data_IF_463056780832
#
_entry.id   IF_463056780832
#
_cell.length_a   1.000
_cell.length_b   1.000
_cell.length_c   1.000
_cell.angle_alpha   90.00
_cell.angle_beta   90.00
_cell.angle_gamma   90.00
#
_symmetry.space_group_name_H-M   'P 1'
#
loop_
_entity.id
_entity.type
_entity.pdbx_description
1 polymer ?
#
# COMPACT_ATOMS: atom_id res chain seq x y z
N UNK A 1 6.15 11.80 31.19
CA UNK A 1 5.40 10.68 30.97
C UNK A 1 4.01 9.91 30.21
N UNK A 2 2.54 11.08 30.86
CA UNK A 2 1.79 10.55 30.34
C UNK A 2 1.99 11.44 28.51
N UNK A 3 2.34 12.69 28.42
CA UNK A 3 2.14 13.08 27.03
C UNK A 3 2.93 12.22 25.87
N UNK A 4 3.84 11.28 26.09
CA UNK A 4 4.70 10.50 25.78
C UNK A 4 3.62 9.01 25.22
N UNK A 5 2.97 8.73 26.36
CA UNK A 5 2.36 7.93 26.18
C UNK A 5 1.25 7.99 24.94
N UNK A 6 0.50 9.65 25.16
CA UNK A 6 -0.53 9.94 24.05
C UNK A 6 0.11 10.32 22.73
N UNK A 7 1.25 10.38 22.86
CA UNK A 7 2.13 10.35 21.41
C UNK A 7 2.27 9.44 20.89
N UNK A 8 2.94 7.93 21.43
CA UNK A 8 3.03 6.88 21.48
C UNK A 8 1.36 6.46 21.11
N UNK A 9 0.29 6.97 21.54
CA UNK A 9 -0.88 5.99 21.40
C UNK A 9 -1.18 6.78 20.01
N UNK A 10 -1.25 8.08 19.68
CA UNK A 10 -1.75 8.91 18.41
C UNK A 10 -0.31 8.20 16.97
N UNK A 11 0.54 7.76 17.47
CA UNK A 11 1.41 7.28 16.49
C UNK A 11 1.20 5.75 16.11
N UNK A 12 1.36 5.10 17.07
CA UNK A 12 0.35 3.48 16.86
C UNK A 12 -1.33 3.44 16.62
N UNK A 13 -2.39 4.67 16.72
CA UNK A 13 -3.43 4.71 15.83
C UNK A 13 -3.50 5.47 14.48
N UNK A 14 -1.99 5.46 14.23
CA UNK A 14 -1.69 5.85 12.22
C UNK A 14 -1.76 4.83 11.98
N UNK A 15 -1.49 3.40 12.19
CA UNK A 15 -1.22 2.50 11.31
C UNK A 15 -1.86 1.23 10.99
N UNK A 16 -3.45 1.08 11.11
CA UNK A 16 -4.53 0.41 11.15
C UNK A 16 -5.23 0.41 9.92
N UNK A 17 -4.77 -0.90 9.22
CA UNK A 17 -6.11 -0.67 8.01
C UNK A 17 -7.43 -0.22 8.24
N UNK A 18 -8.10 -1.43 8.87
CA UNK A 18 -9.14 -1.94 9.30
C UNK A 18 -9.81 -0.81 10.91
N UNK A 19 -10.71 -0.02 11.01
CA UNK A 19 -10.61 0.44 12.57
C UNK A 19 -12.82 0.28 12.41
N UNK A 20 -12.63 0.27 13.82
CA UNK A 20 -13.92 0.18 14.54
C UNK A 20 -13.95 1.17 15.10
N UNK A 21 -14.81 2.16 14.79
CA UNK A 21 -15.37 3.40 15.39
C UNK A 21 -16.62 3.12 16.69
N UNK A 22 -17.58 2.31 16.39
CA UNK A 22 -18.74 2.19 17.60
C UNK A 22 -19.22 1.04 17.06
N UNK A 23 -19.97 0.07 17.99
CA UNK A 23 -20.41 0.52 19.68
C UNK A 23 -18.73 0.77 20.45
N UNK A 24 -18.93 1.59 21.31
CA UNK A 24 -17.83 1.29 22.19
C UNK A 24 -17.07 -0.35 22.84
N UNK A 25 -18.58 -0.79 22.76
CA UNK A 25 -18.02 -2.28 23.81
C UNK A 25 -17.45 -3.18 22.00
N UNK A 26 -17.88 -2.58 21.30
CA UNK A 26 -17.17 -3.48 19.90
C UNK A 26 -15.88 -3.30 19.51
N UNK A 27 -15.52 -1.93 19.72
CA UNK A 27 -13.88 -1.16 19.43
C UNK A 27 -13.09 -1.88 20.74
N UNK A 28 -13.75 -2.21 22.32
CA UNK A 28 -12.69 -2.56 23.27
C UNK A 28 -12.73 -4.55 22.81
N UNK A 29 -13.71 -4.79 22.41
CA UNK A 29 -13.75 -6.27 21.67
C UNK A 29 -12.49 -6.88 20.49
N UNK A 30 -12.51 -6.15 19.61
CA UNK A 30 -11.90 -6.49 18.12
C UNK A 30 -10.68 -5.78 18.51
N UNK A 31 -9.92 -4.78 19.60
CA UNK A 31 -8.94 -4.88 20.45
C UNK A 31 -8.12 -3.69 18.74
N UNK A 32 -7.02 -3.19 18.99
CA UNK A 32 -6.66 -1.93 18.27
C UNK A 32 -6.35 -2.11 16.49
N UNK A 33 -6.36 -3.23 16.59
CA UNK A 33 -5.35 -3.86 15.06
C UNK A 33 -6.52 -4.94 14.71
N UNK A 34 -7.34 -5.17 13.67
CA UNK A 34 -7.61 -5.73 12.38
C UNK A 34 -7.39 -6.15 11.38
N UNK A 35 -7.06 -7.24 11.21
CA UNK A 35 -6.58 -6.91 10.04
C UNK A 35 -7.12 -7.62 8.78
N UNK A 36 -6.37 -7.09 7.76
CA UNK A 36 -7.68 -7.27 6.53
C UNK A 36 -6.62 -7.83 5.29
N UNK A 37 -7.08 -8.62 4.36
CA UNK A 37 -6.40 -9.07 3.07
C UNK A 37 -7.48 -8.13 2.08
N UNK A 38 -7.23 -7.10 0.94
CA UNK A 38 -7.48 -6.80 -0.35
C UNK A 38 -7.78 -8.29 -1.14
N UNK A 39 -9.30 -8.30 -2.32
CA UNK A 39 -9.31 -8.66 -3.54
C UNK A 39 -8.50 -8.20 -4.62
N UNK A 40 -8.21 -9.43 -5.53
CA UNK A 40 -7.79 -8.67 -6.83
C UNK A 40 -8.58 -8.82 -7.55
N UNK A 41 -9.32 -8.18 -7.18
CA UNK A 41 -11.21 -7.48 -8.12
C UNK A 41 -11.70 -6.42 -7.58
N UNK A 42 -12.47 -5.67 -8.33
CA UNK A 42 -12.78 -4.73 -7.71
C UNK A 42 -12.36 -3.81 -7.99
N UNK A 43 -12.91 -2.34 -8.09
CA UNK A 43 -12.11 -0.92 -7.50
C UNK A 43 -11.85 -0.64 -6.37
N UNK A 44 -9.98 -0.38 -5.83
CA UNK A 44 -9.80 -0.47 -5.07
C UNK A 44 -8.97 1.01 -4.59
N UNK A 45 -9.82 2.08 -4.36
CA UNK A 45 -9.66 3.52 -3.92
C UNK A 45 -8.48 3.60 -2.89
N UNK A 46 -7.43 3.15 -3.38
CA UNK A 46 -6.06 4.02 -3.33
C UNK A 46 -5.70 4.96 -2.78
N UNK A 47 -5.37 5.19 -2.03
CA UNK A 47 -4.91 6.78 -1.40
C UNK A 47 -5.96 7.53 -0.36
N UNK A 48 -7.18 6.58 -0.70
CA UNK A 48 -8.32 6.79 0.37
C UNK A 48 -9.10 6.28 1.64
N UNK A 49 -9.84 7.15 2.51
CA UNK A 49 -10.42 6.19 3.54
C UNK A 49 -11.68 5.97 3.41
N UNK A 50 -12.53 4.63 3.34
CA UNK A 50 -14.20 4.96 3.59
C UNK A 50 -14.49 4.31 4.66
N UNK A 51 -15.76 5.48 5.16
CA UNK A 51 -16.64 5.25 6.43
C UNK A 51 -17.71 4.76 6.52
N UNK A 52 -18.21 4.30 7.20
CA UNK A 52 -19.61 3.31 6.74
C UNK A 52 -20.34 2.34 7.83
N UNK A 53 -21.56 2.27 7.76
CA UNK A 53 -22.37 1.34 8.56
C UNK A 53 -22.06 0.25 8.06
N UNK A 54 -21.74 -1.03 9.05
CA UNK A 54 -21.93 -1.87 8.56
C UNK A 54 -22.76 -2.89 8.85
N UNK A 55 -23.77 -3.06 7.98
CA UNK A 55 -24.86 -4.43 8.34
C UNK A 55 -24.16 -5.73 7.77
N UNK A 56 -25.15 -6.81 8.58
CA UNK A 56 -24.95 -8.31 8.09
C UNK A 56 -25.87 -8.41 7.07
N UNK A 57 -25.38 -9.00 5.62
CA UNK A 57 -25.47 -9.56 4.62
C UNK A 57 -27.15 -10.42 4.53
N UNK A 58 -28.38 -10.19 4.14
CA UNK A 58 -29.29 -10.81 3.92
C UNK A 58 -29.75 -11.56 2.45
N UNK A 59 -29.42 -12.53 2.30
CA UNK A 59 -28.90 -14.13 2.72
C UNK A 59 -27.71 -13.48 3.17
N UNK A 60 -27.15 -14.23 4.31
CA UNK A 60 -25.62 -14.14 4.80
C UNK A 60 -24.60 -14.94 4.22
N UNK A 61 -24.71 -15.12 3.43
CA UNK A 61 -23.98 -16.05 2.56
C UNK A 61 -23.27 -15.17 0.84
N UNK A 62 -23.83 -14.22 0.99
CA UNK A 62 -24.37 -13.17 -0.22
C UNK A 62 -24.35 -14.01 -1.57
N UNK A 63 -24.67 -15.61 -1.57
CA UNK A 63 -24.26 -16.13 -3.27
C UNK A 63 -26.11 -16.17 -3.91
N UNK A 64 -26.82 -15.37 -3.40
CA UNK A 64 -28.08 -14.71 -4.31
C UNK A 64 -27.79 -13.21 -3.96
N UNK A 65 -29.38 -12.84 -4.53
CA UNK A 65 -29.68 -11.13 -4.44
C UNK A 65 -29.63 -11.26 -3.52
N UNK A 66 -28.97 -9.66 -2.54
CA UNK A 66 -29.48 -9.08 -1.38
C UNK A 66 -30.20 -8.23 -1.16
N UNK A 67 -31.15 -7.98 -0.13
CA UNK A 67 -31.76 -6.86 0.34
C UNK A 67 -30.84 -6.15 0.06
N UNK A 68 -31.50 -4.72 -0.60
CA UNK A 68 -31.15 -3.63 -0.86
C UNK A 68 -30.65 -2.91 0.77
N UNK A 69 -29.33 -2.06 0.74
CA UNK A 69 -29.12 -1.12 1.43
C UNK A 69 -30.14 -0.19 2.34
N UNK A 70 -30.60 -0.35 3.16
CA UNK A 70 -31.34 0.51 4.10
C UNK A 70 -30.44 1.70 4.80
N UNK A 71 -29.38 2.45 4.16
CA UNK A 71 -28.55 3.77 4.85
C UNK A 71 -27.23 2.50 5.45
N UNK A 72 -27.07 1.44 5.56
CA UNK A 72 -25.73 0.92 5.74
C UNK A 72 -24.85 1.11 4.36
N UNK A 73 -23.55 1.49 4.65
CA UNK A 73 -22.74 1.51 3.35
C UNK A 73 -22.20 0.17 3.24
N UNK A 74 -21.49 -0.01 4.14
CA UNK A 74 -21.23 -1.55 4.33
C UNK A 74 -21.64 -3.25 4.62
N UNK A 75 -21.28 -3.79 3.75
CA UNK A 75 -22.21 -5.31 3.98
C UNK A 75 -20.97 -6.13 4.52
N UNK A 76 -21.41 -7.05 5.91
CA UNK A 76 -20.71 -8.66 6.29
C UNK A 76 -21.47 -9.32 5.72
N UNK A 77 -20.41 -10.27 5.16
CA UNK A 77 -21.06 -11.87 4.19
C UNK A 77 -19.86 -12.61 4.66
N UNK A 78 -20.45 -14.26 4.78
CA UNK A 78 -20.17 -15.61 5.04
C UNK A 78 -19.41 -15.96 4.14
N UNK A 79 -18.09 -16.76 3.94
CA UNK A 79 -17.30 -17.01 3.31
C UNK A 79 -18.46 -18.53 2.93
N UNK A 80 -17.91 -18.86 2.04
CA UNK A 80 -18.63 -20.41 1.55
C UNK A 80 -19.25 -20.52 0.22
N UNK A 81 -20.22 -21.68 -0.35
CA UNK A 81 -22.06 -21.98 -1.30
C UNK A 81 -20.84 -21.34 -2.78
N UNK A 82 -20.08 -20.17 -2.77
CA UNK A 82 -20.01 -19.06 -3.79
C UNK A 82 -18.97 -18.73 -3.85
N UNK A 83 -18.11 -18.05 -5.65
CA UNK A 83 -16.83 -17.22 -5.14
C UNK A 83 -17.02 -15.76 -4.77
N UNK A 84 -16.01 -15.40 -4.25
CA UNK A 84 -16.00 -14.24 -3.97
C UNK A 84 -16.55 -12.84 -5.04
N UNK A 85 -16.32 -12.93 -5.79
CA UNK A 85 -16.61 -12.35 -7.24
C UNK A 85 -18.31 -12.31 -6.75
N UNK A 86 -18.81 -13.33 -6.66
CA UNK A 86 -20.35 -13.54 -6.85
C UNK A 86 -20.82 -12.79 -5.82
N UNK A 87 -20.22 -13.20 -4.44
CA UNK A 87 -20.51 -12.42 -3.06
C UNK A 87 -20.54 -10.55 -3.07
N UNK A 88 -19.46 -10.23 -3.55
CA UNK A 88 -19.43 -8.64 -3.96
C UNK A 88 -20.64 -8.22 -5.09
N UNK A 89 -20.52 -9.06 -5.83
CA UNK A 89 -21.08 -8.55 -7.22
C UNK A 89 -22.73 -8.27 -6.89
N UNK A 90 -23.36 -9.29 -5.80
CA UNK A 90 -24.63 -9.25 -5.16
C UNK A 90 -24.38 -8.31 -4.40
N UNK A 91 -23.73 -8.11 -3.07
CA UNK A 91 -23.47 -6.67 -2.75
C UNK A 91 -23.39 -5.43 -3.39
N UNK A 92 -23.00 -5.11 -4.62
CA UNK A 92 -23.05 -4.14 -5.41
C UNK A 92 -24.22 -3.98 -5.51
N UNK A 93 -25.06 -4.72 -6.21
CA UNK A 93 -26.55 -4.99 -7.06
C UNK A 93 -27.40 -4.46 -5.92
N UNK A 94 -27.31 -4.30 -4.78
CA UNK A 94 -27.77 -4.37 -3.37
C UNK A 94 -27.95 -2.73 -3.17
N UNK A 95 -26.42 -2.12 -3.75
CA UNK A 95 -26.29 -0.73 -3.21
C UNK A 95 -25.08 -0.39 -1.95
N UNK A 96 -24.77 -1.71 -1.54
CA UNK A 96 -23.36 -1.19 -0.88
C UNK A 96 -21.73 -1.07 -1.24
N UNK A 97 -21.48 -0.22 -0.49
CA UNK A 97 -19.71 0.45 -1.41
C UNK A 97 -18.94 -0.15 -1.21
N UNK A 98 -18.64 -1.22 0.11
CA UNK A 98 -17.63 -2.20 0.21
C UNK A 98 -18.36 -3.70 0.65
N UNK A 99 -17.59 -4.37 0.97
CA UNK A 99 -18.03 -6.13 0.94
C UNK A 99 -17.03 -6.20 1.93
N UNK A 100 -17.77 -6.66 3.20
CA UNK A 100 -16.32 -7.65 4.04
C UNK A 100 -17.18 -8.74 4.22
N UNK A 101 -16.46 -9.69 3.79
CA UNK A 101 -16.03 -11.27 3.98
C UNK A 101 -15.15 -11.81 4.80
N UNK A 102 -16.03 -12.28 5.40
CA UNK A 102 -15.33 -13.30 6.85
C UNK A 102 -14.72 -14.84 6.22
N UNK A 103 -13.67 -14.91 7.12
CA UNK A 103 -13.17 -15.80 6.70
C UNK A 103 -14.32 -17.37 7.81
N UNK A 104 -13.94 -18.76 7.18
CA UNK A 104 -14.62 -19.81 8.13
C UNK A 104 -14.13 -20.62 8.48
N UNK A 105 -12.79 -20.54 8.48
CA UNK A 105 -11.53 -21.21 9.70
C UNK A 105 -11.13 -19.98 10.36
N UNK A 106 -10.27 -21.07 11.63
CA UNK A 106 -9.73 -19.96 12.38
C UNK A 106 -8.09 -20.13 12.56
N UNK A 107 -8.05 -19.94 10.62
CA UNK A 107 -6.59 -19.99 10.74
C UNK A 107 -6.49 -18.42 10.24
N UNK A 108 -5.02 -17.86 10.74
CA UNK A 108 -4.52 -16.72 10.68
C UNK A 108 -4.69 -16.11 9.52
N UNK A 109 -5.05 -15.20 8.79
CA UNK A 109 -4.45 -14.29 7.85
C UNK A 109 -3.42 -13.99 7.13
N UNK A 110 -2.87 -14.97 6.58
CA UNK A 110 -1.39 -14.76 5.86
C UNK A 110 -1.26 -13.75 5.33
N UNK A 111 -0.02 -13.08 5.22
CA UNK A 111 0.00 -11.70 4.58
C UNK A 111 -0.55 -12.01 3.13
N UNK A 112 -0.03 -13.09 2.30
CA UNK A 112 -0.10 -13.51 1.11
C UNK A 112 -1.47 -13.57 0.67
N UNK A 113 -2.54 -13.84 1.69
CA UNK A 113 -3.75 -14.46 1.38
C UNK A 113 -4.74 -13.09 -0.12
N UNK A 114 -5.14 -13.61 -0.70
CA UNK A 114 -5.41 -12.69 -2.02
C UNK A 114 -7.13 -13.24 -2.02
N UNK A 115 -8.23 -12.84 -2.13
CA UNK A 115 -9.74 -12.89 -2.50
C UNK A 115 -9.41 -13.18 -4.33
N UNK A 116 -9.41 -14.54 -4.98
CA UNK A 116 -9.59 -14.68 -6.10
C UNK A 116 -10.46 -14.21 -7.08
N UNK A 117 -10.00 -13.93 -8.34
CA UNK A 117 -11.22 -13.69 -9.49
C UNK A 117 -11.41 -14.98 -9.73
N UNK A 118 -12.48 -14.93 -9.96
CA UNK A 118 -13.31 -16.02 -10.48
C UNK A 118 -13.66 -15.78 -12.57
N UNK A 119 -12.77 -14.83 -12.86
CA UNK A 119 -12.74 -14.78 -14.48
C UNK A 119 -13.95 -13.04 -14.63
N UNK A 120 -14.54 -13.34 -13.34
CA UNK A 120 -16.22 -12.19 -13.47
C UNK A 120 -15.90 -10.76 -12.61
N UNK A 121 -14.55 -10.83 -11.68
CA UNK A 121 -14.36 -9.85 -11.25
C UNK A 121 -14.28 -8.49 -11.54
N UNK A 122 -14.17 -8.31 -13.31
CA UNK A 122 -14.22 -6.89 -13.96
C UNK A 122 -15.35 -6.51 -14.31
N UNK A 123 -16.89 -7.07 -13.46
CA UNK A 123 -17.72 -6.38 -13.51
C UNK A 123 -18.28 -6.40 -11.83
N UNK A 124 -17.24 -5.80 -11.06
CA UNK A 124 -17.53 -5.44 -9.62
C UNK A 124 -16.65 -4.18 -9.64
N UNK A 125 -17.13 -3.08 -9.32
CA UNK A 125 -16.94 -1.85 -9.18
C UNK A 125 -16.49 -1.65 -7.80
N UNK A 126 -17.00 -2.01 -6.40
CA UNK A 126 -16.39 -2.08 -4.98
C UNK A 126 -15.53 -2.68 -4.57
N UNK A 127 -14.97 -1.91 -3.47
CA UNK A 127 -13.51 -2.76 -2.90
C UNK A 127 -14.44 -3.86 -1.98
N UNK A 128 -13.55 -4.44 -1.67
CA UNK A 128 -13.35 -5.61 -0.68
C UNK A 128 -12.54 -6.43 0.32
N UNK A 129 -12.74 -6.28 1.40
CA UNK A 129 -12.15 -6.75 2.03
C UNK A 129 -12.10 -8.37 2.91
N UNK A 130 -11.32 -9.06 3.08
CA UNK A 130 -11.12 -10.08 3.85
C UNK A 130 -10.77 -9.97 5.58
N UNK A 131 -11.51 -10.37 6.33
CA UNK A 131 -11.26 -10.69 8.08
C UNK A 131 -11.15 -11.88 8.27
N UNK A 132 -10.39 -12.30 9.23
CA UNK A 132 -10.12 -13.64 10.19
C UNK A 132 -11.83 -13.88 11.01
N UNK A 133 -12.04 -15.22 11.05
CA UNK A 133 -12.93 -15.90 11.54
C UNK A 133 -13.88 -15.21 12.54
N UNK A 134 -12.76 -14.86 13.68
CA UNK A 134 -12.27 -14.14 15.28
C UNK A 134 -13.73 -13.01 14.66
N UNK A 135 -12.89 -11.84 14.05
CA UNK A 135 -12.94 -10.61 13.69
C UNK A 135 -14.53 -10.50 13.11
N UNK A 136 -14.79 -11.42 12.05
CA UNK A 136 -16.22 -11.49 11.66
C UNK A 136 -17.37 -11.49 12.96
N UNK A 137 -16.90 -12.65 13.46
CA UNK A 137 -18.10 -13.44 14.61
C UNK A 137 -18.15 -12.04 15.45
N UNK A 138 -17.22 -11.60 16.26
CA UNK A 138 -17.37 -10.50 17.16
C UNK A 138 -18.24 -9.24 16.44
N UNK A 139 -17.79 -9.12 14.74
CA UNK A 139 -18.62 -7.90 14.10
C UNK A 139 -20.07 -8.35 13.75
N UNK A 140 -20.21 -9.42 13.13
CA UNK A 140 -21.27 -10.54 13.20
C UNK A 140 -22.43 -10.15 14.57
N UNK A 141 -22.45 -10.01 15.74
CA UNK A 141 -22.89 -10.27 16.66
C UNK A 141 -23.24 -9.27 16.98
N UNK A 142 -23.13 -7.80 16.45
CA UNK A 142 -23.50 -6.62 16.37
C UNK A 142 -24.35 -6.27 15.41
N UNK A 143 -23.87 -6.54 14.06
CA UNK A 143 -24.22 -5.98 12.90
C UNK A 143 -25.53 -6.67 12.50
N UNK A 144 -26.02 -7.77 13.27
CA UNK A 144 -27.39 -8.53 13.35
C UNK A 144 -28.23 -7.87 13.87
N UNK A 145 -27.85 -6.76 15.09
CA UNK A 145 -28.45 -6.51 15.54
C UNK A 145 -29.50 -5.04 15.35
N UNK A 146 -29.50 -4.55 14.23
CA UNK A 146 -29.80 -3.71 13.31
C UNK A 146 -31.29 -3.62 13.24
N UNK A 147 -32.22 -4.85 13.50
CA UNK A 147 -33.48 -4.79 13.53
C UNK A 147 -34.06 -3.88 15.38
N UNK A 148 -32.89 -3.89 15.92
CA UNK A 148 -33.87 -3.72 17.53
C UNK A 148 -33.58 -2.19 17.99
N UNK A 149 -32.40 -1.55 17.49
CA UNK A 149 -32.12 0.13 18.15
C UNK A 149 -32.36 1.21 17.50
N UNK A 150 -32.98 2.28 17.32
CA UNK A 150 -32.85 3.35 16.49
C UNK A 150 -31.70 4.57 16.76
N UNK A 151 -31.14 3.77 17.92
CA UNK A 151 -30.18 4.77 18.24
C UNK A 151 -28.62 4.26 17.07
N UNK A 152 -28.00 5.31 16.68
CA UNK A 152 -26.96 5.24 15.55
C UNK A 152 -25.61 4.82 16.57
N UNK A 153 -25.95 4.92 17.50
CA UNK A 153 -24.84 4.62 18.52
C UNK A 153 -24.27 3.28 19.00
N UNK A 154 -25.55 2.70 18.69
CA UNK A 154 -25.20 1.35 18.74
C UNK A 154 -25.03 0.29 17.56
N UNK A 155 -25.01 1.02 16.23
CA UNK A 155 -24.53 0.29 15.04
C UNK A 155 -22.97 0.41 14.63
N UNK A 156 -22.89 -0.35 13.91
CA UNK A 156 -21.32 -1.06 13.41
C UNK A 156 -21.22 0.23 12.85
N UNK A 157 -20.06 0.92 13.02
CA UNK A 157 -19.30 1.88 12.07
C UNK A 157 -17.59 1.76 12.02
N UNK A 158 -17.51 1.61 10.59
CA UNK A 158 -16.40 1.68 11.00
C UNK A 158 -15.33 2.29 9.95
N UNK A 159 -14.29 2.36 9.50
CA UNK A 159 -13.15 3.19 8.77
C UNK A 159 -12.12 2.17 8.54
N UNK A 160 -11.89 2.36 7.00
CA UNK A 160 -10.68 1.22 5.74
C UNK A 160 -10.10 2.71 5.01
N UNK A 161 -8.91 1.87 5.82
CA UNK A 161 -8.00 2.91 4.65
C UNK A 161 -7.27 2.17 4.04
N UNK A 162 -6.42 2.55 2.64
CA UNK A 162 -6.32 2.13 1.37
C UNK A 162 -4.82 2.41 1.28
N UNK A 163 -3.59 2.05 2.11
CA UNK A 163 -2.53 2.91 2.52
C UNK A 163 -1.93 2.51 1.10
N UNK A 164 -1.07 3.38 0.28
CA UNK A 164 0.00 3.73 -0.39
C UNK A 164 1.47 3.94 -0.17
N UNK A 165 2.18 3.28 -0.92
CA UNK A 165 3.91 3.94 -0.26
C UNK A 165 3.67 4.99 -1.54
N UNK A 166 4.24 6.29 -0.57
CA UNK A 166 4.49 7.47 -1.31
C UNK A 166 6.24 7.85 -1.61
N UNK A 167 6.32 8.10 -2.44
CA UNK A 167 7.88 8.63 -3.00
C UNK A 167 7.99 9.64 -4.14
N UNK A 168 8.85 10.43 -3.84
CA UNK A 168 9.15 11.69 -4.73
C UNK A 168 9.27 10.90 -6.70
N UNK A 169 9.65 9.89 -6.85
CA UNK A 169 10.13 9.17 -7.86
C UNK A 169 9.13 7.75 -7.54
N UNK A 170 8.32 7.53 -8.35
CA UNK A 170 7.20 6.23 -8.30
C UNK A 170 8.11 5.55 -9.57
N UNK A 171 8.30 4.27 -9.06
CA UNK A 171 8.61 3.61 -9.89
C UNK A 171 7.36 2.09 -9.99
N UNK A 172 7.80 2.01 -10.99
CA UNK A 172 6.45 1.40 -12.18
C UNK A 172 7.08 0.37 -12.72
N UNK A 173 6.32 -1.11 -12.32
CA UNK A 173 6.87 -2.57 -13.35
C UNK A 173 5.50 -2.67 -13.49
N UNK A 174 5.64 -3.27 -14.71
CA UNK A 174 4.57 -3.72 -15.93
C UNK A 174 5.00 -5.03 -15.92
N UNK A 175 4.32 -6.42 -15.35
CA UNK A 175 4.99 -7.67 -15.40
C UNK A 175 3.43 -8.17 -16.88
N UNK A 176 4.22 -8.87 -17.34
CA UNK A 176 3.70 -9.08 -18.96
C UNK A 176 3.58 -10.30 -18.95
N UNK A 177 3.12 -11.01 -19.99
CA UNK A 177 3.37 -12.15 -21.38
C UNK A 177 2.84 -12.11 -22.54
N UNK A 178 3.31 -12.42 -23.42
CA UNK A 178 3.85 -12.19 -25.00
C UNK A 178 2.54 -12.90 -25.15
N UNK A 179 1.87 -13.73 -24.71
CA UNK A 179 1.10 -14.93 -25.01
C UNK A 179 -0.40 -14.20 -24.70
N UNK A 180 -0.25 -13.75 -23.57
CA UNK A 180 -1.47 -13.76 -22.20
C UNK A 180 -1.72 -12.25 -23.24
N UNK A 181 -3.40 -12.37 -23.22
CA UNK A 181 -4.38 -11.13 -23.89
C UNK A 181 -4.90 -10.06 -23.39
N UNK A 182 -4.46 -10.44 -21.91
CA UNK A 182 -5.01 -9.21 -21.07
C UNK A 182 -3.90 -8.57 -20.65
N UNK A 183 -2.52 -8.99 -20.57
CA UNK A 183 -1.39 -7.82 -20.49
C UNK A 183 -1.35 -7.10 -22.03
N UNK A 184 -2.15 -7.28 -23.37
CA UNK A 184 -2.30 -6.39 -24.32
C UNK A 184 -3.15 -5.55 -23.47
N UNK A 185 -4.51 -5.88 -23.23
CA UNK A 185 -5.24 -4.86 -22.73
C UNK A 185 -5.24 -4.05 -21.66
N UNK A 186 -4.38 -4.60 -21.08
CA UNK A 186 -3.66 -3.79 -19.84
C UNK A 186 -3.11 -2.39 -20.32
N UNK A 187 -2.21 -2.68 -21.41
CA UNK A 187 -1.37 -2.08 -21.63
C UNK A 187 -1.83 -1.05 -23.19
N UNK A 188 -2.36 -1.56 -23.38
CA UNK A 188 -3.70 -0.40 -24.43
C UNK A 188 -4.67 0.74 -23.57
N UNK A 189 -5.21 -0.22 -22.54
CA UNK A 189 -6.11 0.57 -21.50
C UNK A 189 -5.19 1.87 -20.80
N UNK A 190 -3.89 1.59 -20.58
CA UNK A 190 -2.88 2.24 -19.79
C UNK A 190 -2.22 3.26 -20.63
N UNK A 191 -2.18 3.28 -22.16
CA UNK A 191 -1.68 3.98 -23.27
C UNK A 191 -1.93 5.41 -22.96
N UNK A 192 -3.44 5.82 -22.96
CA UNK A 192 -3.85 7.05 -22.63
C UNK A 192 -3.04 7.88 -21.33
N UNK A 193 -2.53 7.30 -20.27
CA UNK A 193 -2.09 7.70 -18.65
C UNK A 193 -0.49 7.62 -18.62
N UNK A 194 0.19 6.80 -19.76
CA UNK A 194 1.27 7.02 -19.70
C UNK A 194 1.62 7.86 -20.89
N UNK A 195 1.31 8.38 -22.06
CA UNK A 195 1.76 9.66 -22.60
C UNK A 195 0.87 10.71 -21.79
N UNK A 196 0.57 11.04 -20.60
CA UNK A 196 0.44 12.26 -19.35
C UNK A 196 1.59 11.99 -18.53
N UNK A 197 2.16 11.24 -18.19
CA UNK A 197 3.06 10.57 -16.85
C UNK A 197 4.20 10.83 -17.52
N UNK A 198 4.62 10.21 -18.48
CA UNK A 198 6.04 9.86 -18.77
C UNK A 198 6.79 11.30 -19.32
N UNK A 199 6.07 12.62 -18.38
CA UNK A 199 6.89 14.05 -18.52
C UNK A 199 6.93 13.96 -16.58
N UNK A 200 6.48 13.18 -16.06
CA UNK A 200 6.32 13.54 -14.60
C UNK A 200 7.48 12.07 -14.47
N UNK A 201 7.48 12.18 -12.62
CA UNK A 201 8.60 11.78 -12.05
C UNK A 201 8.21 10.40 -12.12
N UNK A 202 8.01 9.33 -12.93
CA UNK A 202 8.06 7.86 -13.27
C UNK A 202 8.71 7.14 -13.86
N UNK A 203 9.10 6.23 -13.01
CA UNK A 203 10.12 5.43 -14.06
C UNK A 203 9.40 3.86 -14.22
N UNK A 204 9.04 3.48 -15.43
CA UNK A 204 8.48 2.34 -15.79
C UNK A 204 9.51 1.34 -16.18
N UNK A 205 9.53 0.30 -15.71
CA UNK A 205 10.21 -0.99 -16.30
C UNK A 205 9.40 -2.10 -16.77
N UNK A 206 9.42 -2.76 -17.73
CA UNK A 206 8.42 -3.95 -18.37
C UNK A 206 9.28 -5.10 -17.71
N UNK A 207 8.80 -6.16 -17.52
CA UNK A 207 9.12 -7.36 -17.19
C UNK A 207 8.23 -8.65 -17.89
N UNK A 208 8.85 -9.36 -18.03
CA UNK A 208 8.09 -10.11 -19.34
C UNK A 208 8.31 -11.76 -18.40
N UNK A 209 7.36 -12.58 -18.11
CA UNK A 209 7.20 -13.98 -17.84
C UNK A 209 7.90 -15.00 -18.83
N UNK A 210 9.72 -15.30 -18.09
CA UNK A 210 10.45 -16.42 -18.42
C UNK A 210 10.93 -17.07 -16.95
N UNK A 211 11.59 -18.25 -17.66
CA UNK A 211 12.57 -18.92 -16.68
C UNK A 211 13.40 -19.67 -16.72
N UNK A 212 14.39 -19.47 -15.58
CA UNK A 212 16.01 -20.66 -16.32
C UNK A 212 14.98 -22.35 -16.10
N UNK A 213 15.16 -23.06 -16.96
CA UNK A 213 15.22 -24.28 -17.00
C UNK A 213 16.37 -25.14 -16.53
N UNK A 214 17.39 -24.63 -15.99
CA UNK A 214 18.80 -25.42 -15.10
C UNK A 214 18.16 -24.88 -13.80
N UNK A 215 17.42 -24.01 -13.15
CA UNK A 215 17.18 -23.67 -11.87
C UNK A 215 16.16 -24.28 -11.43
N UNK A 216 14.92 -24.59 -12.20
CA UNK A 216 13.76 -24.87 -12.01
C UNK A 216 13.94 -26.69 -12.06
N UNK A 217 13.50 -26.66 -10.77
CA UNK A 217 13.13 -28.50 -10.66
C UNK A 217 11.92 -28.13 -11.18
N UNK A 218 11.93 -28.83 -12.38
CA UNK A 218 10.15 -29.30 -12.57
C UNK A 218 10.42 -30.69 -12.82
N UNK A 219 9.40 -31.21 -12.61
CA UNK A 219 8.93 -32.70 -12.94
C UNK A 219 8.38 -32.87 -14.51
N UNK A 220 8.55 -31.81 -14.92
CA UNK A 220 7.84 -31.42 -16.71
C UNK A 220 8.91 -31.61 -17.29
N UNK A 221 9.20 -32.28 -18.54
CA UNK A 221 10.28 -32.51 -20.01
C UNK A 221 9.63 -30.46 -20.48
N UNK A 222 11.30 -30.31 -20.35
CA UNK A 222 11.00 -28.77 -20.97
C UNK A 222 12.07 -29.12 -22.51
N UNK A 223 10.91 -28.64 -23.60
CA UNK A 223 11.36 -28.94 -24.68
C UNK A 223 12.72 -28.08 -25.24
N UNK A 224 13.90 -28.43 -25.73
CA UNK A 224 15.18 -27.28 -26.04
C UNK A 224 14.32 -26.34 -26.94
N UNK A 225 13.29 -26.89 -27.88
CA UNK A 225 13.06 -25.51 -28.97
C UNK A 225 12.70 -24.54 -28.00
N UNK A 226 11.76 -24.72 -26.82
CA UNK A 226 11.04 -23.28 -26.26
C UNK A 226 11.91 -22.81 -25.61
N UNK A 227 13.84 -22.54 -25.74
CA UNK A 227 14.30 -22.18 -24.56
C UNK A 227 15.84 -21.51 -26.18
N UNK A 228 16.16 -20.79 -25.35
CA UNK A 228 17.36 -20.01 -25.75
C UNK A 228 18.72 -20.27 -24.75
N UNK A 229 19.99 -19.65 -25.19
CA UNK A 229 21.11 -19.72 -24.50
C UNK A 229 21.67 -20.92 -23.26
N UNK A 230 21.44 -22.09 -24.04
CA UNK A 230 21.72 -23.40 -23.63
C UNK A 230 20.61 -23.68 -21.96
N UNK A 231 18.93 -23.62 -23.31
CA UNK A 231 17.97 -23.55 -21.74
C UNK A 231 18.18 -22.92 -20.52
N UNK A 232 19.17 -21.81 -20.46
CA UNK A 232 19.24 -20.49 -19.49
C UNK A 232 17.94 -19.34 -19.45
N UNK A 233 16.91 -19.59 -20.43
CA UNK A 233 16.06 -18.89 -20.64
C UNK A 233 14.43 -19.04 -21.68
N UNK A 234 13.59 -19.49 -20.80
CA UNK A 234 12.50 -20.37 -21.53
C UNK A 234 11.59 -20.02 -21.31
N UNK A 235 10.34 -19.99 -22.07
CA UNK A 235 8.99 -19.72 -22.22
C UNK A 235 8.39 -21.12 -22.48
N UNK A 236 7.03 -21.50 -21.26
CA UNK A 236 6.06 -22.38 -21.41
C UNK A 236 5.22 -22.36 -22.65
N UNK A 237 5.60 -23.52 -23.36
CA UNK A 237 4.53 -23.44 -24.45
C UNK A 237 3.42 -24.69 -24.18
N UNK A 238 1.94 -23.65 -23.34
CA UNK A 238 1.68 -25.03 -22.51
C UNK A 238 0.10 -25.84 -23.31
N UNK A 239 0.74 -25.98 -24.77
CA UNK A 239 -0.49 -26.49 -25.34
C UNK A 239 -0.48 -27.61 -26.54
N UNK A 240 0.85 -27.93 -27.07
CA UNK A 240 1.66 -28.15 -28.23
C UNK A 240 1.19 -27.21 -29.50
N UNK A 241 1.26 -27.09 -30.52
CA UNK A 241 1.54 -26.20 -31.25
C UNK A 241 0.29 -24.84 -31.23
N UNK A 242 0.90 -24.07 -30.33
CA UNK A 242 0.62 -22.90 -30.32
C UNK A 242 0.82 -21.73 -31.26
N UNK A 243 0.51 -20.96 -31.49
CA UNK A 243 0.85 -19.81 -32.28
C UNK A 243 2.00 -19.22 -32.41
N UNK A 244 3.12 -19.85 -31.20
CA UNK A 244 4.33 -19.67 -31.28
C UNK A 244 5.19 -20.94 -30.42
N UNK A 245 6.30 -21.15 -30.92
CA UNK A 245 7.24 -21.47 -29.90
C UNK A 245 7.22 -20.66 -28.52
N UNK A 246 8.14 -21.56 -27.42
CA UNK A 246 8.63 -20.85 -26.19
C UNK A 246 9.75 -19.96 -27.02
N UNK A 247 10.65 -20.47 -27.58
CA UNK A 247 11.69 -19.58 -28.02
C UNK A 247 11.10 -17.98 -28.97
N UNK A 248 10.08 -18.54 -29.69
CA UNK A 248 9.57 -17.51 -30.00
C UNK A 248 8.94 -16.03 -29.06
N UNK A 249 8.11 -16.46 -28.36
CA UNK A 249 7.57 -16.01 -26.87
C UNK A 249 8.98 -14.68 -26.84
N UNK A 250 10.04 -15.59 -26.28
CA UNK A 250 11.56 -15.07 -25.44
C UNK A 250 12.45 -14.25 -26.55
N UNK A 251 12.15 -14.26 -27.96
CA UNK A 251 12.19 -13.08 -29.17
C UNK A 251 11.63 -11.93 -28.71
N UNK A 252 10.33 -12.29 -29.25
CA UNK A 252 9.69 -11.01 -28.96
C UNK A 252 9.63 -10.41 -27.58
N UNK A 253 10.09 -11.33 -26.77
CA UNK A 253 10.05 -10.37 -25.67
C UNK A 253 11.28 -9.72 -25.44
N UNK A 254 12.54 -10.07 -25.67
CA UNK A 254 13.53 -9.07 -26.26
C UNK A 254 13.07 -7.97 -27.25
N UNK A 255 12.02 -7.90 -28.04
CA UNK A 255 12.00 -7.39 -29.07
C UNK A 255 11.03 -6.04 -28.42
N UNK A 256 10.14 -6.35 -27.60
CA UNK A 256 9.37 -5.76 -27.32
C UNK A 256 10.03 -4.47 -25.82
N UNK A 257 10.51 -5.03 -25.80
CA UNK A 257 11.57 -4.49 -24.65
C UNK A 257 12.50 -3.75 -24.99
N UNK A 258 13.85 -4.10 -26.14
CA UNK A 258 13.72 -2.97 -27.15
C UNK A 258 13.26 -1.80 -27.65
N UNK A 259 11.98 -2.06 -27.95
CA UNK A 259 10.81 -1.36 -28.78
C UNK A 259 11.12 -0.21 -27.66
N UNK A 260 10.28 -0.88 -26.15
CA UNK A 260 10.26 0.29 -25.41
C UNK A 260 11.23 1.33 -24.67
N UNK A 261 12.48 0.62 -24.74
CA UNK A 261 13.95 1.33 -24.39
C UNK A 261 13.98 2.92 -25.82
N UNK A 262 14.16 2.05 -27.07
CA UNK A 262 14.09 3.25 -28.18
C UNK A 262 13.32 4.22 -28.65
N UNK A 263 11.57 3.18 -28.31
CA UNK A 263 10.78 4.38 -29.31
C UNK A 263 9.81 4.08 -27.83
N UNK A 264 9.71 4.56 -26.36
CA UNK A 264 8.73 4.65 -25.70
C UNK A 264 7.13 4.60 -26.29
N UNK A 265 7.34 5.90 -26.87
CA UNK A 265 5.41 6.34 -27.48
C UNK A 265 5.30 5.36 -28.56
N UNK A 266 6.40 4.58 -29.38
CA UNK A 266 5.70 4.11 -30.15
C UNK A 266 5.33 2.25 -29.68
N UNK A 267 5.88 2.09 -28.91
CA UNK A 267 5.69 0.51 -27.95
C UNK A 267 4.12 0.53 -27.77
N UNK A 268 3.43 1.45 -26.92
CA UNK A 268 2.06 0.98 -26.92
C UNK A 268 1.14 0.80 -28.51
N UNK A 269 1.35 1.11 -29.06
CA UNK A 269 0.69 1.04 -30.39
C UNK A 269 1.84 -0.30 -31.50
N UNK A 270 2.81 -0.33 -31.59
CA UNK A 270 3.83 -1.65 -31.23
C UNK A 270 2.33 -2.60 -30.76
N UNK A 271 1.98 -3.12 -29.66
CA UNK A 271 1.30 -3.78 -28.85
C UNK A 271 0.28 -4.11 -29.26
N UNK A 272 -0.38 -2.92 -29.34
CA UNK A 272 -1.75 -2.95 -30.00
C UNK A 272 -1.49 -4.00 -31.28
N UNK A 273 -0.69 -3.30 -32.53
CA UNK A 273 -0.85 -4.19 -33.78
C UNK A 273 -0.14 -5.23 -33.71
N UNK A 274 0.44 -5.63 -32.51
CA UNK A 274 0.96 -7.77 -32.50
C UNK A 274 -0.20 -8.21 -31.94
N UNK A 275 -0.91 -8.02 -30.85
CA UNK A 275 -2.07 -8.63 -30.30
C UNK A 275 -2.87 -9.01 -31.61
N UNK A 276 -3.48 -7.98 -32.36
CA UNK A 276 -4.04 -8.09 -33.69
C UNK A 276 -3.79 -8.87 -34.68
N UNK A 277 -2.05 -8.34 -34.94
CA UNK A 277 -1.94 -9.23 -36.00
C UNK A 277 -1.12 -10.40 -36.47
N UNK A 278 -0.48 -11.10 -34.99
CA UNK A 278 0.11 -11.80 -35.17
C UNK A 278 -0.05 -12.90 -34.38
N UNK A 279 -1.60 -13.38 -35.31
CA UNK A 279 -2.05 -14.36 -34.79
C UNK A 279 -1.66 -15.80 -35.35
N UNK A 280 -0.43 -16.03 -36.07
CA UNK A 280 -0.63 -17.36 -37.38
C UNK A 280 1.33 -17.53 -36.98
N UNK A 281 0.64 -19.19 -36.33
CA UNK A 281 2.13 -19.39 -36.49
C UNK A 281 3.14 -19.74 -37.07
N UNK A 282 2.68 -19.59 -38.29
CA UNK A 282 3.72 -19.91 -39.27
C UNK A 282 4.54 -18.58 -40.11
N UNK A 283 3.96 -17.31 -38.99
CA UNK A 283 4.67 -16.09 -39.84
C UNK A 283 4.79 -15.61 -38.24
N UNK A 284 4.85 -16.07 -36.80
CA UNK A 284 4.95 -15.45 -35.46
C UNK A 284 6.35 -14.68 -35.76
N UNK A 285 7.47 -15.15 -36.11
CA UNK A 285 8.75 -14.98 -35.93
C UNK A 285 8.97 -13.91 -36.61
N UNK A 286 8.41 -13.37 -37.74
CA UNK A 286 8.86 -12.05 -38.84
C UNK A 286 7.63 -11.33 -38.36
N UNK A 287 6.69 -11.32 -37.77
CA UNK A 287 5.28 -10.53 -37.82
C UNK A 287 5.50 -9.26 -36.84
N UNK A 288 6.30 -9.21 -35.79
CA UNK A 288 6.98 -8.02 -35.35
C UNK A 288 8.09 -6.78 -36.52
N UNK A 289 8.68 -7.81 -36.51
CA UNK A 289 9.60 -6.96 -38.38
C UNK A 289 8.74 -6.14 -38.80
N UNK A 290 7.50 -6.85 -39.11
CA UNK A 290 6.57 -5.94 -40.43
C UNK A 290 6.37 -5.00 -39.48
N UNK A 291 5.41 -5.20 -38.65
CA UNK A 291 5.06 -3.59 -37.77
C UNK A 291 6.18 -3.06 -37.27
N UNK A 292 7.20 -3.14 -36.78
CA UNK A 292 8.37 -2.07 -37.15
C UNK A 292 7.98 -1.23 -37.83
N UNK A 293 8.36 -1.77 -39.20
CA UNK A 293 8.51 -1.18 -40.68
C UNK A 293 6.90 -0.41 -40.79
N UNK A 294 5.93 -0.94 -40.28
CA UNK A 294 4.88 -0.11 -40.81
C UNK A 294 4.96 1.03 -39.65
N UNK A 295 5.12 1.05 -38.58
CA UNK A 295 5.09 1.93 -37.35
C UNK A 295 6.42 3.07 -37.78
N UNK A 296 7.00 2.89 -39.21
CA UNK A 296 8.22 3.77 -39.22
C UNK A 296 9.55 3.19 -37.77
N UNK A 297 9.66 2.65 -37.41
CA UNK A 297 10.67 2.52 -36.41
C UNK A 297 11.90 1.80 -37.20
N UNK A 298 12.99 2.41 -36.60
CA UNK A 298 13.86 1.67 -37.24
C UNK A 298 14.79 0.51 -36.95
N UNK A 299 14.27 -0.57 -37.37
CA UNK A 299 15.19 -1.51 -37.79
C UNK A 299 15.94 -2.15 -37.23
N UNK A 300 17.09 -1.24 -37.45
CA UNK A 300 18.28 -1.50 -37.19
C UNK A 300 18.86 -1.23 -35.78
N UNK A 301 18.14 -0.15 -35.31
CA UNK A 301 18.18 0.16 -33.69
C UNK A 301 17.78 -0.96 -32.73
N UNK A 302 17.01 -1.62 -33.35
CA UNK A 302 16.08 -2.87 -32.60
C UNK A 302 16.75 -3.69 -31.95
N UNK A 303 17.20 -4.31 -34.09
CA UNK A 303 18.07 -5.68 -34.10
C UNK A 303 19.30 -5.39 -33.58
N UNK A 304 20.17 -3.85 -33.25
CA UNK A 304 21.38 -3.86 -33.11
C UNK A 304 21.41 -3.98 -31.14
N UNK A 305 19.70 -3.69 -30.63
CA UNK A 305 19.82 -3.42 -29.15
C UNK A 305 19.35 -5.17 -28.76
N UNK A 306 18.87 -6.16 -29.76
CA UNK A 306 18.88 -7.24 -29.59
C UNK A 306 20.57 -7.96 -29.16
N UNK A 307 21.17 -7.47 -30.76
CA UNK A 307 22.12 -8.16 -31.35
C UNK A 307 23.38 -7.91 -29.91
N UNK A 308 23.27 -6.77 -29.63
CA UNK A 308 24.40 -6.28 -28.15
C UNK A 308 23.62 -6.31 -26.83
N UNK A 309 22.92 -7.50 -26.71
CA UNK A 309 22.20 -8.27 -25.58
C UNK A 309 22.67 -9.52 -25.41
N UNK A 310 23.07 -10.00 -26.42
CA UNK A 310 23.92 -11.35 -26.33
C UNK A 310 25.54 -11.13 -26.01
N UNK A 311 25.72 -12.13 -24.76
CA UNK A 311 27.49 -11.76 -24.59
C UNK A 311 27.49 -13.23 -24.20
N UNK A 312 29.22 -13.47 -24.61
CA UNK A 312 29.95 -14.91 -24.05
C UNK A 312 29.74 -14.68 -22.73
N UNK A 313 29.79 -15.96 -22.00
CA UNK A 313 29.62 -16.51 -20.64
C UNK A 313 31.32 -16.27 -19.76
N UNK A 314 32.26 -16.29 -20.51
CA UNK A 314 33.50 -16.41 -20.50
C UNK A 314 34.31 -14.86 -20.22
N UNK A 315 33.98 -14.29 -21.60
CA UNK A 315 34.55 -13.16 -21.97
C UNK A 315 34.17 -11.87 -21.71
N UNK A 316 32.58 -12.13 -21.37
CA UNK A 316 31.60 -10.70 -21.57
C UNK A 316 31.59 -10.11 -22.92
N UNK A 317 31.87 -10.54 -24.22
CA UNK A 317 31.82 -9.68 -25.24
C UNK A 317 30.51 -9.81 -26.17
N UNK A 318 29.99 -9.41 -27.69
CA UNK A 318 29.08 -9.71 -28.44
C UNK A 318 29.54 -10.74 -28.76
N UNK A 319 28.53 -12.29 -28.49
CA UNK A 319 28.64 -13.13 -29.56
C UNK A 319 27.00 -13.62 -30.16
N UNK A 320 27.41 -14.26 -31.31
CA UNK A 320 25.83 -14.65 -31.51
C UNK A 320 26.14 -16.55 -31.49
N UNK A 321 27.24 -16.78 -30.87
CA UNK A 321 26.94 -18.43 -30.03
C UNK A 321 26.24 -18.86 -28.84
N UNK A 322 24.87 -19.03 -30.00
CA UNK A 322 23.82 -19.23 -28.63
C UNK A 322 24.42 -20.14 -27.38
N UNK A 323 24.88 -21.11 -27.32
CA UNK A 323 25.41 -22.35 -26.73
C UNK A 323 26.35 -22.13 -25.65
N UNK A 324 27.53 -21.15 -25.93
CA UNK A 324 28.18 -20.14 -24.49
C UNK A 324 27.85 -18.85 -24.12
N UNK A 325 26.50 -18.26 -24.63
CA UNK A 325 25.68 -16.87 -24.34
C UNK A 325 25.21 -17.03 -23.42
N UNK A 326 24.73 -15.35 -22.57
CA UNK A 326 23.89 -14.92 -21.57
C UNK A 326 23.43 -14.32 -22.73
N UNK A 327 21.65 -13.74 -22.01
CA UNK A 327 21.65 -12.29 -22.60
C UNK A 327 21.23 -11.22 -21.62
N UNK A 328 21.73 -10.34 -21.46
CA UNK A 328 21.57 -9.00 -20.23
C UNK A 328 20.15 -8.87 -20.21
N UNK A 329 19.69 -8.89 -21.34
CA UNK A 329 18.21 -8.34 -20.66
C UNK A 329 17.44 -8.94 -20.34
N UNK A 330 17.48 -10.44 -20.21
CA UNK A 330 16.68 -11.61 -20.18
C UNK A 330 17.04 -11.88 -18.64
N UNK A 331 18.30 -11.83 -18.14
CA UNK A 331 19.01 -11.69 -16.83
C UNK A 331 18.50 -10.77 -16.06
N UNK A 332 18.39 -9.50 -16.58
CA UNK A 332 17.75 -8.40 -15.79
C UNK A 332 16.08 -8.28 -15.43
N UNK A 333 15.63 -9.44 -16.61
CA UNK A 333 13.85 -9.85 -15.93
C UNK A 333 14.20 -10.75 -15.20
N UNK A 334 14.09 -12.10 -14.98
CA UNK A 334 15.28 -13.01 -13.78
C UNK A 334 14.99 -12.57 -12.38
N UNK A 335 16.26 -11.31 -12.57
CA UNK A 335 16.01 -10.58 -11.52
C UNK A 335 15.20 -9.99 -10.98
N UNK A 336 14.61 -9.52 -11.68
CA UNK A 336 13.11 -8.48 -11.26
C UNK A 336 12.24 -9.76 -10.60
N UNK A 337 12.17 -10.35 -11.75
CA UNK A 337 10.89 -11.25 -11.18
C UNK A 337 11.25 -12.04 -9.52
N UNK A 338 12.53 -12.57 -9.46
CA UNK A 338 12.82 -12.91 -8.10
C UNK A 338 12.84 -11.76 -7.11
N UNK A 339 13.33 -10.73 -7.62
CA UNK A 339 13.12 -9.80 -6.28
C UNK A 339 11.79 -8.59 -6.06
N UNK A 340 10.79 -8.97 -7.02
CA UNK A 340 9.05 -8.51 -7.25
C UNK A 340 8.40 -8.95 -6.69
N UNK A 341 8.91 -10.59 -6.05
CA UNK A 341 7.68 -11.42 -6.23
C UNK A 341 6.50 -11.44 -6.56
N UNK A 342 6.75 -11.56 -7.72
CA UNK A 342 5.46 -11.43 -8.50
C UNK A 342 4.94 -12.84 -8.69
N UNK A 343 3.23 -12.98 -7.91
CA UNK A 343 2.58 -13.92 -8.51
C UNK A 343 1.48 -13.65 -9.70
N UNK A 344 1.90 -13.95 -10.57
CA UNK A 344 0.86 -13.84 -12.03
C UNK A 344 1.08 -12.84 -12.96
N UNK A 345 0.49 -12.74 -13.81
CA UNK A 345 0.27 -12.05 -15.18
C UNK A 345 -1.09 -11.87 -15.75
N UNK A 346 -1.07 -10.33 -16.30
CA UNK A 346 -0.49 -9.37 -15.99
C UNK A 346 -0.70 -9.01 -14.83
N UNK A 347 0.78 -8.52 -14.04
CA UNK A 347 0.61 -7.96 -13.11
C UNK A 347 1.08 -6.82 -13.09
N UNK A 348 0.92 -5.35 -11.87
CA UNK A 348 1.46 -3.92 -11.89
C UNK A 348 2.00 -3.64 -10.41
N UNK A 349 3.30 -3.35 -9.92
CA UNK A 349 3.85 -3.08 -9.22
C UNK A 349 4.06 -1.58 -8.88
N UNK A 350 3.65 -1.13 -8.11
CA UNK A 350 3.37 0.72 -7.54
C UNK A 350 4.56 0.58 -6.90
N UNK A 351 5.45 1.14 -6.38
CA UNK A 351 7.05 1.07 -4.87
C UNK A 351 7.24 0.02 -4.76
N UNK A 352 7.08 -0.81 -5.36
CA UNK A 352 7.26 -2.56 -4.70
C UNK A 352 5.96 -2.78 -3.98
N UNK A 353 5.16 -2.35 -3.74
CA UNK A 353 3.80 -2.98 -3.69
C UNK A 353 3.26 -3.30 -4.85
N UNK A 354 2.64 -4.82 -4.97
CA UNK A 354 1.83 -5.30 -5.65
C UNK A 354 0.39 -4.97 -5.90
N UNK A 355 -0.06 -4.11 -6.85
CA UNK A 355 -1.02 -3.75 -7.05
C UNK A 355 -2.56 -4.76 -7.18
N UNK A 356 -3.39 -4.23 -6.19
CA UNK A 356 -4.52 -4.95 -5.74
C UNK A 356 -5.54 -4.41 -6.39
N UNK A 357 -6.70 -5.21 -6.83
CA UNK A 357 -8.51 -5.20 -7.40
C UNK A 357 -7.70 -4.90 -8.97
N UNK A 358 -9.22 -4.74 -9.25
CA UNK A 358 -9.15 -4.71 -11.09
C UNK A 358 -7.85 -4.20 -11.84
N UNK A 359 -6.78 -5.04 -12.54
CA UNK A 359 -6.35 -4.17 -13.61
C UNK A 359 -7.07 -3.29 -14.90
N UNK A 360 -7.11 -2.22 -14.33
CA UNK A 360 -7.32 -1.18 -15.51
C UNK A 360 -6.22 0.09 -15.99
N UNK A 361 -6.49 0.45 -17.13
CA UNK A 361 -5.70 1.50 -17.24
C UNK A 361 -6.11 2.56 -15.80
N UNK A 362 -7.00 2.86 -15.92
CA UNK A 362 -7.54 4.18 -14.63
C UNK A 362 -7.65 3.40 -13.15
N UNK A 363 -7.44 2.43 -12.71
CA UNK A 363 -6.71 2.08 -11.78
C UNK A 363 -5.38 2.40 -11.46
N UNK A 364 -4.44 1.63 -12.08
CA UNK A 364 -3.15 1.96 -12.22
C UNK A 364 -2.80 3.31 -12.47
N UNK A 365 -3.88 3.90 -12.99
CA UNK A 365 -3.65 5.54 -12.82
C UNK A 365 -3.79 6.34 -11.76
N UNK A 366 -4.58 5.64 -11.12
CA UNK A 366 -5.37 6.41 -9.71
C UNK A 366 -4.04 6.11 -8.86
N UNK A 367 -3.09 4.61 -8.95
CA UNK A 367 -2.48 4.08 -8.07
C UNK A 367 -1.47 5.55 -7.79
N UNK A 368 -0.51 5.31 -9.04
CA UNK A 368 0.47 5.95 -9.59
C UNK A 368 0.47 7.41 -8.63
N UNK A 369 -0.37 8.02 -9.11
CA UNK A 369 -1.30 9.40 -8.46
C UNK A 369 -1.30 9.50 -7.04
N UNK A 370 -1.93 8.70 -6.28
CA UNK A 370 -1.90 8.24 -4.83
C UNK A 370 -0.35 8.14 -4.74
N UNK A 371 0.53 7.78 -5.22
CA UNK A 371 1.88 7.45 -4.78
C UNK A 371 3.02 8.72 -4.64
N UNK A 372 2.68 9.34 -5.24
CA UNK A 372 3.37 10.63 -4.99
C UNK A 372 3.11 11.13 -3.47
N UNK A 373 4.36 11.81 -3.39
CA UNK A 373 4.22 12.90 -2.06
C UNK A 373 4.38 13.80 -2.41
N UNK A 374 4.54 14.67 -3.43
CA UNK A 374 4.12 15.76 -4.17
C UNK A 374 3.23 15.26 -5.46
N UNK A 375 2.06 15.52 -5.91
CA UNK A 375 1.26 15.05 -6.88
C UNK A 375 1.42 15.97 -7.88
N UNK A 376 2.05 15.74 -9.19
CA UNK A 376 1.91 16.45 -10.37
C UNK A 376 0.29 17.26 -10.59
N UNK A 377 -0.22 18.31 -11.15
CA UNK A 377 -0.90 18.33 -11.47
C UNK A 377 -2.32 18.22 -12.21
N UNK A 378 -1.68 16.64 -13.04
CA UNK A 378 -2.71 15.83 -13.85
C UNK A 378 -3.00 14.95 -12.93
N UNK A 379 -2.84 15.26 -11.76
CA UNK A 379 -3.29 13.72 -10.84
C UNK A 379 -4.76 14.72 -9.19
N UNK A 380 -4.61 15.81 -9.98
CA UNK A 380 -5.34 16.14 -8.57
C UNK A 380 -6.66 16.16 -8.60
N UNK A 381 -7.72 15.55 -9.52
CA UNK A 381 -8.67 14.77 -9.60
C UNK A 381 -8.60 13.35 -9.06
N UNK A 382 -7.31 12.91 -8.61
CA UNK A 382 -7.29 11.15 -7.99
C UNK A 382 -7.18 11.07 -6.62
N UNK A 383 -6.87 12.05 -6.14
CA UNK A 383 -6.26 12.57 -4.18
C UNK A 383 -7.45 13.46 -3.78
N UNK A 384 -7.30 12.76 -2.51
CA UNK A 384 -8.41 13.19 -1.40
C UNK A 384 -7.85 14.37 -0.78
N UNK A 385 -8.21 15.31 -0.69
CA UNK A 385 -7.77 16.98 0.06
C UNK A 385 -7.87 16.23 1.46
N UNK A 386 -8.02 15.29 1.58
CA UNK A 386 -7.20 14.95 3.14
C UNK A 386 -6.04 15.18 3.71
N UNK A 387 -5.38 14.60 3.19
CA UNK A 387 -4.06 14.59 4.02
C UNK A 387 -2.92 15.87 3.96
N UNK A 388 -3.63 17.11 3.56
CA UNK A 388 -3.32 18.28 3.38
C UNK A 388 -3.96 18.60 4.62
N UNK A 389 -5.01 18.45 4.93
CA UNK A 389 -5.83 18.65 6.70
C UNK A 389 -4.89 17.79 7.56
N UNK A 390 -4.56 16.60 7.48
CA UNK A 390 -3.61 15.60 8.59
C UNK A 390 -2.00 16.78 8.61
N UNK A 391 -1.56 16.73 7.78
CA UNK A 391 0.08 17.86 7.82
C UNK A 391 -0.47 18.97 8.45
N UNK A 392 -1.33 19.80 8.16
CA UNK A 392 -1.63 20.99 8.83
C UNK A 392 -2.10 20.52 10.16
N UNK A 393 -2.67 19.81 10.46
CA UNK A 393 -3.29 19.95 11.47
C UNK A 393 -1.92 19.18 12.72
N UNK A 394 -0.85 18.56 11.89
CA UNK A 394 -0.09 18.49 12.76
C UNK A 394 0.97 19.47 13.18
N UNK A 395 0.96 20.33 12.58
CA UNK A 395 1.84 21.52 12.20
C UNK A 395 1.33 22.66 13.23
N UNK A 396 -0.52 22.77 13.07
CA UNK A 396 -1.00 23.33 14.49
C UNK A 396 -1.28 22.88 15.77
N UNK A 397 -0.88 21.11 15.68
CA UNK A 397 -0.83 20.59 17.57
C UNK A 397 0.28 21.02 18.03
N UNK A 398 1.50 20.82 16.72
CA UNK A 398 2.32 21.28 17.76
C UNK A 398 2.75 22.62 17.60
N UNK A 399 2.26 23.76 17.07
CA UNK A 399 2.39 25.10 17.81
C UNK A 399 1.36 25.20 19.07
N UNK A 400 0.25 24.57 19.35
CA UNK A 400 -0.67 24.43 20.71
C UNK A 400 0.13 24.10 21.72
N UNK A 401 0.81 22.69 21.02
CA UNK A 401 1.86 22.35 22.68
C UNK A 401 2.75 23.15 23.04
N UNK A 402 3.43 23.92 22.16
CA UNK A 402 4.57 24.80 22.09
C UNK A 402 4.63 25.87 22.89
N UNK A 403 3.18 26.35 22.94
CA UNK A 403 2.11 27.42 23.32
C UNK A 403 1.75 27.00 24.74
N UNK A 404 1.61 26.13 25.21
CA UNK A 404 1.16 25.51 26.68
C UNK A 404 1.87 25.04 27.08
N UNK A 405 3.28 24.62 26.69
CA UNK A 405 4.39 24.38 27.41
C UNK A 405 5.28 25.71 28.04
N UNK A 406 5.28 26.91 27.43
CA UNK A 406 5.74 27.67 27.31
C UNK A 406 4.75 28.90 28.43
N UNK A 407 3.46 28.56 28.42
CA UNK A 407 2.41 28.88 29.59
C UNK A 407 2.71 28.47 30.82
N UNK A 408 3.05 26.78 30.85
CA UNK A 408 2.96 26.00 32.30
C UNK A 408 4.77 26.76 32.53
N UNK A 409 5.57 26.89 31.99
CA UNK A 409 6.82 27.40 31.90
C UNK A 409 6.86 28.65 32.75
N UNK A 410 6.25 29.50 32.53
CA UNK A 410 5.83 31.06 33.00
C UNK A 410 5.26 30.81 34.58
N UNK A 411 4.06 29.96 34.15
CA UNK A 411 3.66 29.74 35.65
C UNK A 411 4.22 29.48 36.72
N UNK A 412 5.56 28.29 36.57
CA UNK A 412 6.28 27.59 37.16
C UNK A 412 7.33 28.49 37.64
N UNK A 413 7.59 29.33 36.75
CA UNK A 413 8.35 31.16 37.01
C UNK A 413 7.95 31.71 38.15
N UNK A 414 6.72 32.16 37.78
CA UNK A 414 5.96 32.68 38.80
C UNK A 414 5.53 32.55 40.11
N UNK A 415 5.28 31.06 39.99
CA UNK A 415 5.23 30.48 41.85
C UNK A 415 6.57 30.31 42.11
N UNK A 416 8.02 30.00 41.59
CA UNK A 416 9.28 30.11 41.83
C UNK A 416 9.33 31.58 42.40
N UNK A 417 9.03 32.68 42.21
CA UNK A 417 9.46 33.50 42.34
C UNK A 417 8.47 34.68 43.20
N UNK A 418 7.14 33.98 43.80
CA UNK A 418 5.86 33.99 44.54
C UNK A 418 6.77 33.49 46.16
N UNK A 419 7.21 32.07 45.57
CA UNK A 419 7.37 31.11 46.44
C UNK A 419 9.07 31.84 47.04
N UNK A 420 9.99 32.19 46.66
CA UNK A 420 10.99 32.64 47.05
C UNK A 420 10.99 34.91 47.55
N UNK A 421 9.81 35.10 47.28
CA UNK A 421 9.07 36.09 48.01
C UNK A 421 8.67 35.95 49.29
N UNK A 422 7.97 34.89 49.30
CA UNK A 422 7.26 34.61 50.98
C UNK A 422 8.65 33.64 51.26
N UNK A 423 9.64 33.05 51.29
CA UNK A 423 11.02 32.90 52.17
C UNK A 423 11.53 33.90 52.84
N UNK A 424 11.92 34.72 51.96
CA UNK A 424 12.34 36.05 51.89
C UNK A 424 11.88 36.84 53.38
N UNK A 425 9.90 36.84 52.80
CA UNK A 425 9.53 37.62 54.38
C UNK A 425 9.46 36.34 55.30
N UNK A 426 9.35 35.37 55.65
CA UNK A 426 9.32 34.55 56.53
C UNK A 426 10.71 34.42 57.29
N UNK A 427 11.87 34.52 56.26
CA UNK A 427 12.99 34.65 57.33
C UNK A 427 13.61 36.04 57.92
N UNK A 428 12.67 37.29 57.50
CA UNK A 428 12.87 38.32 58.06
C UNK A 428 12.36 38.84 59.59
N UNK A 429 11.26 37.87 59.65
CA UNK A 429 10.70 37.65 60.69
C UNK A 429 10.63 36.98 61.83
N UNK A 430 11.41 35.73 61.40
CA UNK A 430 12.45 35.10 62.18
C UNK A 430 13.28 35.70 62.66
N UNK A 431 14.38 35.99 61.74
CA UNK A 431 15.61 36.48 62.42
C UNK A 431 15.47 37.76 63.41
N UNK A 432 14.34 38.73 63.02
CA UNK A 432 13.70 39.56 63.98
C UNK A 432 13.61 39.02 65.21
N UNK A 433 12.48 38.10 66.13
CA UNK A 433 12.29 37.52 66.85
C UNK A 433 13.61 37.01 67.55
N UNK A 434 14.42 36.12 66.76
CA UNK A 434 16.00 35.62 67.20
C UNK A 434 17.08 37.08 67.57
N UNK A 435 16.95 37.77 67.04
CA UNK A 435 18.07 39.38 67.42
C UNK A 435 17.00 39.62 68.49
N UNK A 436 16.20 39.92 68.61
CA UNK A 436 15.28 40.32 69.61
C UNK A 436 15.51 39.92 71.16
N UNK A 437 15.52 38.24 71.07
CA UNK A 437 16.16 37.21 71.79
C UNK A 437 17.06 37.40 72.65
N UNK A 438 18.37 37.61 71.66
CA UNK A 438 19.84 37.33 71.67
C UNK A 438 19.96 38.77 72.78
N UNK A 439 19.49 39.68 72.06
CA UNK A 439 19.73 41.33 72.68
C UNK A 439 19.26 41.07 74.17
N UNK A 440 17.89 40.74 74.30
CA UNK A 440 17.15 40.43 75.90
C UNK A 440 18.26 39.80 76.74
N UNK A 441 18.77 38.54 75.96
CA UNK A 441 19.51 37.80 76.67
C UNK A 441 21.13 38.53 77.32
N UNK A 442 21.80 39.40 76.33
CA UNK A 442 22.92 40.28 76.37
C UNK A 442 22.36 41.17 77.20
N UNK A 443 21.51 41.83 77.64
CA UNK A 443 20.75 42.79 78.68
C UNK A 443 21.01 42.39 79.89
N UNK A 444 20.05 40.95 80.12
CA UNK A 444 19.95 40.13 81.56
C UNK A 444 21.54 39.94 81.69
N UNK A 445 22.49 39.23 81.10
CA UNK A 445 23.81 39.20 81.14
C UNK A 445 24.31 40.22 81.74
N UNK A 446 24.56 41.54 81.53
CA UNK A 446 25.23 42.83 81.79
C UNK A 446 24.12 43.28 83.30
N UNK A 447 22.83 42.93 83.12
CA UNK A 447 22.16 43.39 84.74
C UNK A 447 22.51 42.45 85.85
N UNK A 448 22.66 41.26 85.37
CA UNK A 448 23.15 40.20 86.36
C UNK A 448 24.51 40.53 87.35
N UNK A 449 25.57 40.81 86.14
CA UNK A 449 26.97 40.93 86.33
C UNK A 449 27.03 42.31 87.34
N UNK A 450 26.09 43.72 87.16
CA UNK A 450 26.39 44.64 88.49
C UNK A 450 25.25 44.24 89.59
N UNK A 451 24.34 43.32 89.65
CA UNK A 451 23.77 43.20 90.91
C UNK A 451 24.94 42.51 91.49
N UNK A 452 25.82 40.87 90.88
CA UNK A 452 26.75 40.62 91.39
C UNK A 452 28.22 41.62 92.16
N UNK A 453 28.37 42.89 91.64
CA UNK A 453 29.48 43.65 92.24
C UNK A 453 28.52 44.27 93.31
N UNK A 454 27.21 44.58 93.49
CA UNK A 454 26.66 45.11 94.41
C UNK A 454 26.54 44.54 95.47
N UNK A 455 26.29 43.26 95.48
CA UNK A 455 26.61 42.34 96.86
C UNK A 455 27.79 41.73 97.02
N UNK A 456 29.19 42.15 96.54
CA UNK A 456 30.31 41.79 97.34
C UNK A 456 30.89 43.14 97.83
N UNK A 457 30.55 43.10 98.94
CA UNK A 457 31.35 44.49 99.89
C UNK A 457 30.92 44.08 101.33
#
# INVERSE_FOLDING_TARGET
MQIIFLIICIVTYANCKLKVIRPAELVDRMGSKVNMALANFGQIPFGHRLMGYVEMADPYDGCSALKPSYGSQFVLIERGNCTFVTKVKNAQNAGYMLAIIGNHNDEPLESDFVMADDGHGYSVNIPSIFITLRDFNIMKEYATRKFYSENQDDQVFILVKFDVEKRDQIDVVLSLDVKDGDSYRVIDEFSQFYKILKNENVNYTLVYQIFNANETQTDYYIDTDNCICSRRYCSMDPDGDGIASGRNLIEEAIRQTCIFKHYPDNFFDYMDQFNLQCTKAQAYSTCGSKIITNLKIQADEINKCRDDSFRDTINHERTQNLSNAYNSILEHQLLLIEKAGMIGVPSVVVNSIVYKGQLTGNGIFGEICNSFIYPPSICMNEIDDYDTLENNGYHQLILVILFISILIAIFIFILYLLFKKFVKRDSVEVTQVQVNEMVSQYIKFYEGKDQQKQNSF
#
